data_IF_623351319965
#
_entry.id   IF_623351319965
#
_cell.length_a   1.000
_cell.length_b   1.000
_cell.length_c   1.000
_cell.angle_alpha   90.00
_cell.angle_beta   90.00
_cell.angle_gamma   90.00
#
_symmetry.space_group_name_H-M   'P 1'
#
loop_
_entity.id
_entity.type
_entity.pdbx_description
1 polymer ?
#
# COMPACT_ATOMS: atom_id res chain seq x y z
N UNK A 1 28.04 -40.38 20.30
CA UNK A 1 27.13 -39.71 21.12
C UNK A 1 27.48 -37.96 20.40
N UNK A 2 26.98 -37.83 19.18
CA UNK A 2 25.22 -36.85 19.00
C UNK A 2 25.52 -35.58 19.87
N UNK A 3 25.84 -34.99 19.01
CA UNK A 3 24.98 -33.75 19.19
C UNK A 3 25.17 -33.16 17.62
N UNK A 4 24.06 -32.94 16.65
CA UNK A 4 23.87 -32.33 15.51
C UNK A 4 23.04 -31.48 15.81
N UNK A 5 23.31 -29.91 16.65
CA UNK A 5 22.56 -29.24 17.26
C UNK A 5 21.79 -28.26 15.78
N UNK A 6 20.91 -28.87 15.33
CA UNK A 6 20.06 -28.20 14.19
C UNK A 6 19.58 -27.02 14.80
N UNK A 7 20.26 -25.57 14.92
CA UNK A 7 19.54 -24.32 14.88
C UNK A 7 18.32 -24.41 13.76
N UNK A 8 17.35 -24.74 14.39
CA UNK A 8 15.89 -24.90 13.37
C UNK A 8 15.13 -23.22 13.35
N UNK A 9 15.95 -22.20 14.44
CA UNK A 9 15.62 -20.31 14.09
C UNK A 9 16.50 -19.90 13.03
N UNK A 10 17.46 -20.71 12.60
CA UNK A 10 18.10 -19.64 11.36
C UNK A 10 17.62 -19.29 10.18
N UNK A 11 17.17 -20.89 9.48
CA UNK A 11 16.54 -21.60 8.63
C UNK A 11 15.23 -20.88 8.77
N UNK A 12 14.25 -20.78 9.70
CA UNK A 12 13.18 -20.07 9.56
C UNK A 12 13.05 -18.77 9.13
N UNK A 13 14.35 -17.84 10.37
CA UNK A 13 14.59 -16.46 9.53
C UNK A 13 14.83 -16.07 8.26
N UNK A 14 15.74 -17.07 7.50
CA UNK A 14 16.36 -16.96 6.39
C UNK A 14 15.43 -17.30 5.40
N UNK A 15 14.27 -17.81 5.22
CA UNK A 15 13.17 -18.01 4.38
C UNK A 15 12.15 -17.38 4.54
N UNK A 16 11.68 -17.13 5.49
CA UNK A 16 10.56 -16.12 6.31
C UNK A 16 10.92 -14.93 6.17
N UNK A 17 12.00 -14.48 5.87
CA UNK A 17 12.58 -12.92 5.73
C UNK A 17 12.00 -12.62 4.05
N UNK A 18 12.47 -13.63 3.15
CA UNK A 18 12.54 -13.35 1.66
C UNK A 18 10.97 -13.46 1.22
N UNK A 19 10.34 -14.39 1.39
CA UNK A 19 9.44 -14.60 1.55
C UNK A 19 7.94 -13.62 1.80
N UNK A 20 7.98 -12.96 3.08
CA UNK A 20 7.72 -11.50 3.71
C UNK A 20 7.82 -10.60 3.04
N UNK A 21 9.18 -10.14 2.25
CA UNK A 21 9.37 -9.42 1.32
C UNK A 21 8.35 -9.00 -0.13
N UNK A 22 8.50 -10.75 -0.43
CA UNK A 22 7.26 -10.49 -1.31
C UNK A 22 5.86 -10.33 -1.69
N UNK A 23 4.88 -10.63 -0.65
CA UNK A 23 4.00 -10.18 -0.36
C UNK A 23 3.83 -8.84 0.41
N UNK A 24 4.97 -8.40 0.65
CA UNK A 24 4.84 -6.99 1.66
C UNK A 24 4.95 -5.86 -0.23
N UNK A 25 5.55 -6.12 -0.80
CA UNK A 25 5.91 -5.41 -2.30
C UNK A 25 4.55 -5.73 -2.70
N UNK A 26 3.52 -6.76 -3.08
CA UNK A 26 2.37 -6.95 -3.87
C UNK A 26 1.58 -5.88 -3.05
N UNK A 27 1.42 -5.50 -1.71
CA UNK A 27 0.62 -5.09 -0.80
C UNK A 27 0.63 -3.50 -1.00
N UNK A 28 2.56 -3.27 -1.24
CA UNK A 28 2.94 -1.66 -0.89
C UNK A 28 2.34 -1.43 -2.25
N UNK A 29 2.50 -2.30 -3.43
CA UNK A 29 2.01 -1.50 -4.89
C UNK A 29 0.63 -1.65 -4.88
N UNK A 30 -0.59 -2.30 -4.18
CA UNK A 30 -1.80 -2.10 -4.33
C UNK A 30 -2.31 -0.96 -3.47
N UNK A 31 -1.36 -0.47 -2.33
CA UNK A 31 -1.83 0.56 -1.52
C UNK A 31 -1.06 1.76 -2.30
N UNK A 32 -0.39 2.03 -3.01
CA UNK A 32 0.14 2.77 -4.30
C UNK A 32 -0.83 3.33 -5.10
N UNK A 33 -1.00 2.42 -6.18
CA UNK A 33 -2.58 2.15 -6.55
C UNK A 33 -3.87 2.80 -5.79
N UNK A 34 -4.09 2.58 -4.84
CA UNK A 34 -5.03 3.14 -4.29
C UNK A 34 -4.96 4.77 -3.82
N UNK A 35 -4.12 4.97 -3.52
CA UNK A 35 -3.53 6.54 -3.32
C UNK A 35 -3.71 7.62 -4.35
N UNK A 36 -2.69 7.15 -5.01
CA UNK A 36 -2.87 7.83 -6.84
C UNK A 36 -4.33 7.84 -7.13
N UNK A 37 -5.42 7.13 -7.57
CA UNK A 37 -6.54 6.63 -7.52
C UNK A 37 -7.29 7.76 -6.58
N UNK A 38 -7.05 7.71 -5.57
CA UNK A 38 -8.02 8.73 -4.10
C UNK A 38 -7.55 10.07 -4.74
N UNK A 39 -6.01 10.40 -4.87
CA UNK A 39 -5.95 11.68 -4.92
C UNK A 39 -6.44 12.54 -6.71
N UNK A 40 -6.06 11.63 -7.86
CA UNK A 40 -7.23 11.92 -9.08
C UNK A 40 -8.26 12.30 -8.68
N UNK A 41 -9.47 11.06 -8.11
CA UNK A 41 -10.74 11.19 -7.74
C UNK A 41 -10.80 12.42 -7.12
N UNK A 42 -10.28 12.58 -6.04
CA UNK A 42 -10.28 14.19 -5.15
C UNK A 42 -10.54 14.99 -5.75
N UNK A 43 -9.18 15.61 -6.76
CA UNK A 43 -9.08 16.42 -7.68
C UNK A 43 -10.68 16.83 -8.64
N UNK A 44 -11.07 15.98 -9.09
CA UNK A 44 -12.22 15.42 -9.78
C UNK A 44 -13.20 16.24 -9.07
N UNK A 45 -13.56 15.41 -7.99
CA UNK A 45 -14.50 15.96 -7.22
C UNK A 45 -14.15 17.24 -6.43
N UNK A 46 -13.77 17.88 -6.29
CA UNK A 46 -13.17 19.36 -6.07
C UNK A 46 -13.13 20.19 -7.23
N UNK A 47 -13.09 19.92 -8.28
CA UNK A 47 -12.74 20.48 -9.42
C UNK A 47 -15.03 20.91 -10.01
N UNK A 48 -15.58 19.36 -9.50
CA UNK A 48 -16.92 19.60 -9.98
C UNK A 48 -17.53 20.50 -8.61
N UNK A 49 -17.34 20.28 -7.36
CA UNK A 49 -18.06 21.43 -6.47
C UNK A 49 -17.07 23.24 -6.79
N UNK A 50 -16.36 23.45 -7.45
CA UNK A 50 -15.93 24.45 -7.59
C UNK A 50 -17.01 25.09 -8.38
N UNK A 51 -16.85 24.55 -10.10
CA UNK A 51 -17.68 24.66 -10.89
C UNK A 51 -19.17 24.92 -10.21
N UNK A 52 -19.65 24.36 -9.36
CA UNK A 52 -21.03 24.20 -8.93
C UNK A 52 -20.95 25.27 -8.18
N UNK A 53 -20.01 25.86 -7.29
CA UNK A 53 -20.20 26.88 -6.60
C UNK A 53 -20.12 28.47 -7.35
N UNK A 54 -19.01 28.02 -8.44
CA UNK A 54 -19.13 29.52 -9.48
C UNK A 54 -20.41 29.37 -10.46
N UNK A 55 -21.23 28.32 -10.32
CA UNK A 55 -22.51 28.71 -11.09
C UNK A 55 -22.88 29.46 -10.15
N UNK A 56 -23.32 29.16 -8.69
CA UNK A 56 -24.02 29.65 -8.09
C UNK A 56 -23.96 31.34 -7.81
N UNK A 57 -24.82 32.14 -7.95
CA UNK A 57 -24.94 33.66 -8.13
C UNK A 57 -24.41 33.27 -6.63
N UNK A 58 -23.59 34.57 -6.16
CA UNK A 58 -23.40 35.31 -5.16
C UNK A 58 -24.40 36.43 -5.05
N UNK A 59 -25.43 36.39 -4.18
CA UNK A 59 -26.69 37.35 -3.78
C UNK A 59 -25.67 38.53 -3.53
#
# INVERSE_FOLDING_TARGET
>A
MSKISLNYGDFIQSEEGATATEYAVMLALIIIVCIIAIAIMGNKVNNTFQNMADLMPDN
#
